data_IF_498695145143
#
_entry.id   IF_498695145143
#
_cell.length_a   1.000
_cell.length_b   1.000
_cell.length_c   1.000
_cell.angle_alpha   90.00
_cell.angle_beta   90.00
_cell.angle_gamma   90.00
#
_symmetry.space_group_name_H-M   'P 1'
#
loop_
_entity.id
_entity.type
_entity.pdbx_description
1 polymer ?
#
# COMPACT_ATOMS: atom_id res chain seq x y z
N UNK A 1 -39.21 5.15 -1.70
CA UNK A 1 -37.66 6.05 -1.19
C UNK A 1 -36.15 5.29 -0.42
N UNK A 2 -35.67 5.02 -1.40
CA UNK A 2 -34.26 4.45 -0.95
C UNK A 2 -33.41 4.72 0.06
N UNK A 3 -33.26 4.53 0.76
CA UNK A 3 -32.79 5.00 1.63
C UNK A 3 -30.90 5.28 1.57
N UNK A 4 -30.46 6.66 1.47
CA UNK A 4 -29.22 7.33 1.57
C UNK A 4 -28.21 6.22 2.19
N UNK A 5 -27.49 5.10 2.08
CA UNK A 5 -26.89 4.53 3.24
C UNK A 5 -25.48 5.50 3.11
N UNK A 6 -25.06 6.66 3.95
CA UNK A 6 -24.01 7.16 3.74
C UNK A 6 -22.67 5.97 4.68
N UNK A 7 -21.70 5.45 3.73
CA UNK A 7 -20.90 4.57 3.83
C UNK A 7 -20.02 4.94 4.68
N UNK A 8 -20.15 5.52 6.02
CA UNK A 8 -19.07 6.27 6.57
C UNK A 8 -18.55 5.43 7.16
N UNK A 9 -17.23 5.38 7.65
CA UNK A 9 -16.37 3.88 8.56
C UNK A 9 -16.39 5.31 9.61
N UNK A 10 -16.52 4.54 10.97
CA UNK A 10 -16.46 5.36 12.79
C UNK A 10 -15.38 4.99 13.03
N UNK A 11 -14.25 5.02 13.84
CA UNK A 11 -13.16 5.05 14.61
C UNK A 11 -12.85 5.83 15.42
N UNK A 12 -12.72 4.39 16.48
CA UNK A 12 -12.02 4.99 17.84
C UNK A 12 -11.07 5.28 18.05
N UNK A 13 -10.49 6.56 18.53
CA UNK A 13 -9.07 7.05 18.39
C UNK A 13 -8.80 7.50 20.01
N UNK A 14 -7.71 7.25 20.55
CA UNK A 14 -6.75 7.78 21.60
C UNK A 14 -6.14 8.68 21.12
N UNK A 15 -6.11 10.30 21.78
CA UNK A 15 -5.30 11.26 21.62
C UNK A 15 -4.79 11.86 22.82
N UNK A 16 -3.41 11.62 22.47
CA UNK A 16 -2.77 12.41 23.47
C UNK A 16 -2.72 14.02 23.39
N UNK A 17 -3.34 14.75 24.47
CA UNK A 17 -4.37 16.29 24.27
C UNK A 17 -2.50 16.89 24.81
N UNK A 18 -1.74 16.23 24.97
CA UNK A 18 -0.70 17.48 25.74
C UNK A 18 0.48 17.53 24.17
N UNK A 19 0.68 16.67 23.52
CA UNK A 19 1.04 16.79 22.28
C UNK A 19 0.00 16.93 20.94
N UNK A 20 -1.61 16.76 21.14
CA UNK A 20 -2.61 16.88 20.53
C UNK A 20 -2.04 15.90 19.03
N UNK A 21 -1.61 14.47 19.78
CA UNK A 21 -1.58 13.49 18.17
C UNK A 21 -2.40 12.54 18.71
N UNK A 22 -2.85 12.10 17.99
CA UNK A 22 -3.47 10.45 17.77
C UNK A 22 -2.66 9.33 17.94
N UNK A 23 -2.76 8.69 19.28
CA UNK A 23 -1.48 8.13 19.72
C UNK A 23 -2.01 6.67 19.86
N UNK A 24 -2.95 5.90 19.63
CA UNK A 24 -3.85 4.77 19.02
C UNK A 24 -5.28 5.10 18.29
N UNK A 25 -5.62 3.85 17.40
CA UNK A 25 -6.54 3.67 17.15
C UNK A 25 -7.39 2.45 17.10
N UNK A 26 -8.51 2.30 17.72
CA UNK A 26 -9.55 0.90 17.63
C UNK A 26 -10.37 1.22 16.10
N UNK A 27 -9.41 0.43 15.66
CA UNK A 27 -10.62 -0.22 14.03
C UNK A 27 -11.91 -0.63 14.14
N UNK A 28 -12.61 -0.49 13.98
CA UNK A 28 -14.15 -1.15 13.32
C UNK A 28 -13.39 -2.19 11.94
N UNK A 29 -14.41 -3.03 11.63
CA UNK A 29 -13.97 -4.02 10.61
C UNK A 29 -14.01 -3.57 9.20
N UNK A 30 -14.62 -2.49 8.83
CA UNK A 30 -14.90 -1.68 7.89
C UNK A 30 -13.26 -0.37 7.10
N UNK A 31 -12.85 -0.13 8.43
CA UNK A 31 -11.96 0.36 8.24
C UNK A 31 -10.56 -0.45 8.20
N UNK A 32 -10.53 -1.60 8.54
CA UNK A 32 -9.49 -2.69 8.31
C UNK A 32 -9.44 -3.48 7.22
N UNK A 33 -11.04 -3.63 6.86
CA UNK A 33 -10.66 -3.98 5.69
C UNK A 33 -10.79 -3.00 4.17
N UNK A 34 -10.51 -2.02 4.34
CA UNK A 34 -10.28 -0.64 3.54
C UNK A 34 -9.00 -0.35 3.49
N UNK A 35 -8.75 -0.93 5.06
CA UNK A 35 -6.90 -0.67 4.81
C UNK A 35 -6.22 -2.24 4.28
N UNK A 36 -6.28 -3.16 4.37
CA UNK A 36 -5.90 -3.85 3.92
C UNK A 36 -6.14 -4.53 2.11
N UNK A 37 -7.10 -3.85 1.85
CA UNK A 37 -7.17 -3.47 0.44
C UNK A 37 -6.23 -2.90 -0.36
N UNK A 38 -5.69 -1.81 0.21
CA UNK A 38 -4.98 -0.95 -0.30
C UNK A 38 -3.57 -1.64 -0.34
N UNK A 39 -3.36 -2.86 0.25
CA UNK A 39 -2.06 -4.15 0.56
C UNK A 39 -2.26 -4.44 -0.19
N UNK A 40 -2.82 -4.86 -0.75
CA UNK A 40 -3.54 -6.48 -1.57
C UNK A 40 -3.19 -5.65 -3.42
N UNK A 41 -2.82 -4.60 -3.01
CA UNK A 41 -2.67 -3.50 -4.74
C UNK A 41 -1.04 -3.83 -4.53
N UNK A 42 -0.37 -3.97 -5.81
CA UNK A 42 0.94 -4.40 -5.69
C UNK A 42 1.89 -3.44 -5.99
N UNK A 43 1.81 -2.02 -4.90
CA UNK A 43 2.38 -0.85 -4.73
C UNK A 43 3.71 -0.84 -5.27
N UNK A 44 4.58 -1.76 -5.13
CA UNK A 44 5.87 -1.32 -6.30
C UNK A 44 5.95 -1.70 -7.12
N UNK A 45 4.98 -2.31 -7.83
CA UNK A 45 4.97 -2.18 -9.56
C UNK A 45 4.14 -1.08 -9.72
N UNK A 46 3.36 -0.15 -8.91
CA UNK A 46 2.81 1.23 -9.43
C UNK A 46 3.77 2.39 -9.44
N UNK A 47 4.62 2.06 -8.34
CA UNK A 47 5.62 3.26 -7.63
C UNK A 47 6.67 2.71 -9.22
N UNK A 48 7.27 1.69 -9.71
CA UNK A 48 8.25 1.34 -10.92
C UNK A 48 7.38 2.49 -11.90
N UNK A 49 6.24 1.77 -12.34
CA UNK A 49 5.72 2.32 -13.27
C UNK A 49 5.61 3.64 -13.65
N UNK A 50 4.68 4.36 -12.18
CA UNK A 50 4.42 5.78 -12.27
C UNK A 50 5.72 6.32 -12.62
N UNK A 51 7.04 5.84 -11.84
CA UNK A 51 8.71 7.09 -12.22
C UNK A 51 8.77 7.10 -13.34
N UNK A 52 8.60 5.75 -14.18
CA UNK A 52 8.62 5.89 -15.58
C UNK A 52 8.23 6.68 -16.68
N UNK A 53 7.12 6.87 -16.42
CA UNK A 53 5.95 7.52 -17.01
C UNK A 53 6.76 8.99 -17.81
N UNK A 54 6.12 9.39 -18.61
CA UNK A 54 6.58 11.04 -19.49
C UNK A 54 6.34 12.29 -18.56
N UNK A 55 5.51 11.96 -16.95
CA UNK A 55 5.07 13.15 -16.14
C UNK A 55 5.04 12.18 -14.79
N UNK A 56 6.19 11.91 -13.88
CA UNK A 56 6.61 10.94 -12.73
C UNK A 56 5.70 10.97 -11.70
N UNK A 57 4.73 9.98 -11.61
CA UNK A 57 3.80 10.43 -10.38
C UNK A 57 4.93 10.30 -9.14
N UNK A 58 4.46 11.49 -8.07
CA UNK A 58 5.14 11.00 -6.44
C UNK A 58 3.73 10.73 -5.77
N UNK A 59 4.03 9.21 -5.37
CA UNK A 59 3.28 8.79 -3.74
C UNK A 59 4.35 8.65 -2.53
N UNK A 60 3.98 9.79 -2.02
CA UNK A 60 4.12 10.54 -1.36
C UNK A 60 5.34 9.57 -0.39
N UNK A 61 5.38 9.05 0.64
CA UNK A 61 6.41 8.39 1.54
C UNK A 61 6.99 6.83 0.72
N UNK A 62 5.96 6.28 -0.21
CA UNK A 62 6.15 5.04 -0.59
C UNK A 62 7.28 5.35 -1.72
N UNK A 63 7.51 6.62 -2.24
CA UNK A 63 8.33 6.44 -3.23
C UNK A 63 9.94 6.47 -2.68
N UNK A 64 9.86 6.98 -1.52
CA UNK A 64 11.02 6.90 -0.69
C UNK A 64 11.30 5.32 0.16
N UNK A 65 10.17 4.39 0.34
CA UNK A 65 10.17 3.24 0.94
C UNK A 65 10.64 2.20 -0.56
N UNK A 66 9.93 2.60 -1.60
CA UNK A 66 10.63 1.65 -2.94
C UNK A 66 11.94 2.08 -3.17
N UNK A 67 12.49 3.57 -2.82
CA UNK A 67 14.28 3.98 -3.10
C UNK A 67 14.79 3.32 -2.06
N UNK A 68 14.34 2.68 -1.10
CA UNK A 68 15.14 2.26 -0.17
C UNK A 68 15.44 0.96 -0.58
N UNK A 69 14.41 0.08 -0.77
CA UNK A 69 14.35 -1.47 -1.43
C UNK A 69 15.20 -1.54 -2.38
N UNK A 70 15.42 -0.40 -3.67
CA UNK A 70 16.24 -0.39 -4.79
C UNK A 70 17.42 -0.99 -4.38
N UNK A 71 18.29 0.79 -2.82
CA UNK A 71 19.25 0.84 -2.89
C UNK A 71 19.74 -0.08 -1.86
N UNK A 72 19.43 -1.21 -1.04
CA UNK A 72 19.28 -1.93 -0.14
C UNK A 72 20.54 -3.04 -1.09
N UNK A 73 21.55 -3.25 -0.04
CA UNK A 73 22.31 -4.94 -0.64
C UNK A 73 21.66 -6.38 -0.30
N UNK A 74 21.68 -6.79 -1.55
CA UNK A 74 20.86 -7.82 -1.90
C UNK A 74 21.13 -9.43 -0.86
N UNK A 75 22.93 -9.19 -0.31
CA UNK A 75 22.99 -9.46 0.58
C UNK A 75 22.43 -9.24 2.38
N UNK A 76 21.50 -8.61 2.88
CA UNK A 76 20.81 -8.11 3.43
C UNK A 76 19.28 -8.99 3.42
N UNK A 77 19.37 -10.02 2.30
CA UNK A 77 18.30 -10.74 2.49
C UNK A 77 18.47 -11.80 2.39
N UNK A 78 17.63 -12.62 3.28
CA UNK A 78 17.72 -14.19 3.63
C UNK A 78 17.84 -14.88 2.27
N UNK A 79 16.69 -14.49 1.14
CA UNK A 79 17.21 -15.20 0.01
C UNK A 79 17.45 -14.08 -1.33
N UNK A 80 18.14 -14.39 -1.96
CA UNK A 80 18.51 -13.47 -3.27
C UNK A 80 17.59 -12.61 -3.58
N UNK A 81 16.21 -13.79 -4.10
CA UNK A 81 15.28 -13.33 -5.01
C UNK A 81 13.98 -12.35 -4.07
N UNK A 82 14.09 -12.44 -2.63
CA UNK A 82 13.32 -11.33 -2.21
C UNK A 82 13.33 -9.73 -2.40
N UNK A 83 14.45 -9.23 -2.75
CA UNK A 83 14.56 -7.74 -3.39
C UNK A 83 13.80 -7.93 -4.80
N UNK A 84 14.26 -8.93 -5.60
CA UNK A 84 13.07 -8.46 -6.75
C UNK A 84 11.61 -8.91 -6.10
N UNK A 85 11.36 -9.48 -5.62
CA UNK A 85 9.55 -9.70 -5.16
C UNK A 85 9.51 -8.75 -4.63
N UNK A 86 10.48 -7.85 -3.93
CA UNK A 86 9.89 -6.66 -3.14
C UNK A 86 9.69 -5.42 -4.64
N UNK A 87 10.48 -5.43 -5.37
CA UNK A 87 10.79 -4.29 -6.61
C UNK A 87 9.45 -4.98 -7.51
N UNK A 88 9.19 -6.26 -7.89
CA UNK A 88 7.94 -7.06 -8.50
C UNK A 88 7.11 -7.53 -8.20
N UNK A 89 6.71 -7.31 -7.44
CA UNK A 89 5.44 -7.98 -6.43
C UNK A 89 4.33 -8.47 -7.17
N UNK A 90 4.41 -9.84 -7.50
CA UNK A 90 3.40 -10.71 -8.00
C UNK A 90 1.64 -10.16 -7.96
N UNK A 91 1.12 -9.94 -8.69
CA UNK A 91 -0.43 -8.96 -8.65
C UNK A 91 -0.85 -10.75 -8.33
N UNK A 92 -1.83 -11.09 -7.70
CA UNK A 92 -2.92 -11.91 -7.37
C UNK A 92 -3.63 -12.26 -8.37
N UNK A 93 -3.59 -11.75 -9.18
CA UNK A 93 -4.37 -11.35 -10.98
C UNK A 93 -3.76 -11.92 -11.90
N UNK A 94 -2.91 -11.72 -11.73
CA UNK A 94 -1.83 -12.18 -12.76
C UNK A 94 -1.82 -13.10 -13.76
N UNK A 95 -2.54 -14.55 -13.35
CA UNK A 95 -3.15 -15.40 -13.87
C UNK A 95 -3.86 -15.22 -14.43
N UNK A 96 -4.88 -14.53 -14.32
CA UNK A 96 -6.38 -14.23 -14.85
C UNK A 96 -5.83 -13.05 -15.85
N UNK A 97 -5.42 -12.46 -15.50
CA UNK A 97 -4.84 -11.69 -16.44
C UNK A 97 -4.20 -11.83 -17.93
N UNK A 98 -3.31 -12.95 -17.16
CA UNK A 98 -2.99 -13.60 -18.85
C UNK A 98 -4.03 -14.57 -19.56
N UNK A 99 -5.18 -14.64 -19.03
CA UNK A 99 -6.20 -15.27 -20.02
C UNK A 99 -6.92 -14.75 -20.56
N UNK A 100 -6.71 -13.56 -20.67
CA UNK A 100 -7.26 -12.02 -21.25
C UNK A 100 -6.68 -11.90 -22.60
N UNK A 101 -5.74 -12.41 -22.92
CA UNK A 101 -4.55 -11.88 -23.97
C UNK A 101 -4.76 -13.07 -25.14
#
# INVERSE_FOLDING_TARGET
MADKSTNNIELKVLVDKGSNKVIFIEPDNDFADVLFSFMTIPMGTIIRLARKHSDPVVIGCMNNLYASVENIDEQKFWIPICKDMLLHPHNAADAQCNLLN
#
